data_IF_484773476971
#
_entry.id   IF_484773476971
#
_cell.length_a   1.000
_cell.length_b   1.000
_cell.length_c   1.000
_cell.angle_alpha   90.00
_cell.angle_beta   90.00
_cell.angle_gamma   90.00
#
_symmetry.space_group_name_H-M   'P 1'
#
loop_
_entity.id
_entity.type
_entity.pdbx_description
1 polymer ?
#
# COMPACT_ATOMS: atom_id res chain seq x y z
N UNK A 1 46.27 -90.48 -21.37
CA UNK A 1 45.23 -89.97 -21.92
C UNK A 1 43.96 -90.88 -21.02
N UNK A 2 43.30 -89.26 -20.58
CA UNK A 2 42.56 -89.91 -19.17
C UNK A 2 40.88 -89.60 -19.69
N UNK A 3 40.03 -91.06 -19.82
CA UNK A 3 38.84 -91.63 -20.46
C UNK A 3 37.28 -90.14 -19.82
N UNK A 4 37.87 -90.79 -18.29
CA UNK A 4 36.56 -90.12 -17.48
C UNK A 4 36.49 -88.49 -17.84
N UNK A 5 37.29 -87.61 -18.19
CA UNK A 5 37.17 -86.20 -18.23
C UNK A 5 37.84 -85.89 -19.62
N UNK A 6 37.01 -85.59 -19.98
CA UNK A 6 36.93 -85.02 -21.45
C UNK A 6 36.88 -83.66 -21.76
N UNK A 7 38.71 -83.24 -21.69
CA UNK A 7 38.83 -81.47 -21.63
C UNK A 7 38.58 -81.23 -22.98
N UNK A 8 38.39 -81.65 -24.04
CA UNK A 8 37.27 -81.19 -25.34
C UNK A 8 36.17 -80.44 -25.16
N UNK A 9 35.78 -81.32 -24.84
CA UNK A 9 34.35 -80.90 -24.21
C UNK A 9 34.07 -79.85 -23.25
N UNK A 10 34.88 -80.08 -22.54
CA UNK A 10 34.51 -79.14 -21.48
C UNK A 10 34.50 -77.72 -21.98
N UNK A 11 36.32 -77.48 -22.98
CA UNK A 11 36.54 -76.24 -23.77
C UNK A 11 35.04 -75.64 -24.18
N UNK A 12 35.14 -76.61 -24.87
CA UNK A 12 34.09 -76.30 -26.28
C UNK A 12 32.59 -76.17 -25.61
N UNK A 13 32.57 -76.35 -24.01
CA UNK A 13 31.11 -76.21 -23.72
C UNK A 13 31.17 -74.61 -22.90
N UNK A 14 32.37 -74.31 -22.63
CA UNK A 14 32.97 -72.95 -22.22
C UNK A 14 33.00 -71.66 -23.26
N UNK A 15 33.52 -72.35 -24.29
CA UNK A 15 32.96 -71.58 -25.40
C UNK A 15 31.56 -71.21 -25.90
N UNK A 16 30.99 -72.48 -25.62
CA UNK A 16 29.57 -72.27 -26.31
C UNK A 16 28.96 -71.29 -25.21
N UNK A 17 29.03 -71.43 -23.65
CA UNK A 17 28.33 -70.40 -22.67
C UNK A 17 29.22 -69.26 -22.88
N UNK A 18 30.52 -68.53 -22.99
CA UNK A 18 30.80 -67.56 -23.80
C UNK A 18 30.63 -66.53 -25.14
N UNK A 19 30.13 -67.86 -26.00
CA UNK A 19 29.44 -66.81 -27.23
C UNK A 19 27.68 -66.63 -26.82
N UNK A 20 26.89 -67.88 -26.02
CA UNK A 20 25.65 -67.37 -25.53
C UNK A 20 25.46 -65.70 -24.45
N UNK A 21 26.52 -65.64 -23.62
CA UNK A 21 26.36 -64.41 -22.73
C UNK A 21 27.04 -63.21 -24.11
N UNK A 22 27.70 -63.17 -24.88
CA UNK A 22 28.03 -62.35 -26.24
C UNK A 22 26.77 -61.80 -26.97
N UNK A 23 26.28 -63.02 -27.49
CA UNK A 23 24.78 -62.78 -28.40
C UNK A 23 23.72 -62.24 -27.48
N UNK A 24 24.02 -62.68 -26.09
CA UNK A 24 22.63 -62.10 -24.98
C UNK A 24 22.68 -60.50 -25.40
N UNK A 25 24.06 -60.45 -24.51
CA UNK A 25 24.30 -58.64 -24.51
C UNK A 25 24.11 -57.40 -25.84
N UNK A 26 24.35 -58.86 -26.93
CA UNK A 26 24.23 -57.67 -28.59
C UNK A 26 22.70 -57.82 -28.85
N UNK A 27 21.82 -58.58 -28.32
CA UNK A 27 20.31 -58.37 -28.77
C UNK A 27 19.60 -57.34 -27.59
N UNK A 28 20.12 -57.45 -26.07
CA UNK A 28 20.11 -56.56 -25.11
C UNK A 28 19.85 -55.26 -25.76
N UNK A 29 21.45 -54.93 -26.19
CA UNK A 29 21.62 -53.61 -26.75
C UNK A 29 21.07 -53.26 -27.81
N UNK A 30 20.57 -54.23 -29.20
CA UNK A 30 19.45 -54.12 -30.03
C UNK A 30 18.31 -53.58 -29.60
N UNK A 31 17.66 -54.07 -28.40
CA UNK A 31 16.64 -54.07 -28.37
C UNK A 31 16.48 -52.56 -27.62
N UNK A 32 17.27 -52.26 -26.58
CA UNK A 32 17.44 -51.16 -25.99
C UNK A 32 17.77 -50.10 -27.12
N UNK A 33 18.72 -50.40 -28.06
CA UNK A 33 19.06 -49.00 -28.61
C UNK A 33 20.29 -48.33 -27.80
N UNK A 34 20.86 -48.48 -26.84
CA UNK A 34 21.88 -47.93 -25.89
C UNK A 34 22.80 -48.66 -26.55
N UNK A 35 23.65 -48.33 -26.08
CA UNK A 35 25.58 -48.46 -26.39
C UNK A 35 25.89 -49.10 -25.06
N UNK A 36 25.64 -48.88 -24.19
CA UNK A 36 25.50 -48.95 -22.81
C UNK A 36 24.38 -49.12 -22.33
N UNK A 37 24.46 -50.04 -21.30
CA UNK A 37 23.13 -50.49 -20.80
C UNK A 37 23.03 -50.84 -19.44
N UNK A 38 24.60 -50.98 -18.90
CA UNK A 38 24.90 -51.71 -17.47
C UNK A 38 25.90 -50.91 -17.18
N UNK A 39 26.39 -50.42 -15.54
CA UNK A 39 27.46 -50.28 -15.85
C UNK A 39 28.69 -51.34 -15.39
N UNK A 40 28.03 -52.47 -15.89
CA UNK A 40 29.59 -53.47 -15.86
C UNK A 40 30.24 -53.00 -17.80
N UNK A 41 29.44 -52.36 -18.40
CA UNK A 41 29.89 -52.75 -19.69
C UNK A 41 30.74 -51.24 -19.80
N UNK A 42 30.51 -50.28 -19.03
CA UNK A 42 31.45 -49.02 -19.18
C UNK A 42 30.54 -48.22 -18.09
N UNK A 43 31.34 -48.22 -16.78
CA UNK A 43 31.10 -47.36 -15.79
C UNK A 43 31.23 -45.92 -15.84
N UNK A 44 32.57 -45.49 -16.64
CA UNK A 44 32.40 -44.02 -16.91
C UNK A 44 31.78 -43.40 -17.76
N UNK A 45 31.78 -44.39 -18.97
CA UNK A 45 30.49 -43.69 -20.17
C UNK A 45 29.40 -43.68 -19.88
N UNK A 46 28.70 -44.95 -18.70
CA UNK A 46 27.21 -44.33 -18.33
C UNK A 46 27.53 -43.45 -16.99
N UNK A 47 28.25 -43.14 -16.42
CA UNK A 47 28.19 -41.96 -15.48
C UNK A 47 27.99 -40.57 -16.19
N UNK A 48 29.11 -40.54 -17.75
CA UNK A 48 28.84 -39.25 -17.91
C UNK A 48 27.39 -39.18 -19.15
N UNK A 49 27.00 -40.35 -19.49
CA UNK A 49 25.51 -40.20 -19.98
C UNK A 49 24.39 -40.10 -19.18
N UNK A 50 24.14 -40.47 -17.58
CA UNK A 50 23.19 -39.88 -16.62
C UNK A 50 23.79 -38.63 -16.32
N UNK A 51 25.28 -37.76 -16.44
CA UNK A 51 25.13 -36.55 -15.93
C UNK A 51 24.55 -35.98 -17.60
N UNK A 52 24.87 -36.04 -18.30
CA UNK A 52 24.12 -35.49 -19.58
C UNK A 52 22.66 -35.68 -19.60
N UNK A 53 22.17 -36.87 -19.28
CA UNK A 53 21.05 -37.10 -19.19
C UNK A 53 19.90 -36.44 -17.99
N UNK A 54 20.77 -36.17 -17.08
CA UNK A 54 20.80 -35.28 -15.76
C UNK A 54 20.08 -33.38 -16.14
N UNK A 55 21.69 -33.15 -17.11
CA UNK A 55 21.82 -32.20 -17.30
C UNK A 55 20.81 -31.65 -18.48
N UNK A 56 20.40 -32.68 -19.55
CA UNK A 56 18.96 -32.54 -20.57
C UNK A 56 17.95 -31.89 -19.98
N UNK A 57 17.41 -32.70 -18.56
CA UNK A 57 16.27 -32.84 -17.82
C UNK A 57 15.94 -31.51 -17.19
N UNK A 58 16.78 -31.02 -16.68
CA UNK A 58 17.22 -29.69 -16.24
C UNK A 58 17.37 -28.38 -17.14
N UNK A 59 17.95 -28.38 -18.50
CA UNK A 59 17.75 -27.60 -19.12
C UNK A 59 16.33 -27.50 -19.61
N UNK A 60 15.74 -28.52 -19.83
CA UNK A 60 14.48 -29.00 -20.61
C UNK A 60 13.47 -27.83 -19.08
N UNK A 61 13.61 -27.91 -18.22
CA UNK A 61 12.63 -27.69 -17.26
C UNK A 61 12.91 -26.59 -17.15
N UNK A 62 14.03 -25.76 -16.85
CA UNK A 62 14.74 -24.58 -17.69
C UNK A 62 14.12 -23.43 -18.60
N UNK A 63 14.14 -24.43 -19.31
CA UNK A 63 13.35 -23.71 -21.15
C UNK A 63 12.20 -23.16 -20.47
N UNK A 64 11.07 -24.35 -19.87
CA UNK A 64 9.71 -24.39 -19.45
C UNK A 64 9.79 -22.45 -18.87
N UNK A 65 10.55 -22.46 -17.47
CA UNK A 65 10.46 -22.05 -16.37
C UNK A 65 10.56 -20.35 -16.96
N UNK A 66 11.90 -20.53 -18.44
CA UNK A 66 11.68 -19.21 -19.40
C UNK A 66 10.63 -18.75 -19.88
N UNK A 67 10.33 -19.72 -20.67
CA UNK A 67 8.80 -19.44 -21.31
C UNK A 67 7.82 -18.86 -20.36
N UNK A 68 7.84 -19.95 -18.78
CA UNK A 68 7.10 -18.48 -17.87
C UNK A 68 7.05 -17.06 -17.40
N UNK A 69 8.66 -16.85 -17.86
CA UNK A 69 8.97 -15.71 -17.22
C UNK A 69 8.50 -14.74 -18.98
N UNK A 70 8.49 -15.44 -19.99
CA UNK A 70 8.28 -14.39 -21.15
C UNK A 70 6.82 -14.22 -21.25
N UNK A 71 6.04 -14.92 -20.93
CA UNK A 71 4.40 -14.76 -20.67
C UNK A 71 4.20 -13.76 -19.44
N UNK A 72 4.75 -13.86 -18.22
CA UNK A 72 4.51 -13.15 -17.39
C UNK A 72 5.25 -12.05 -17.80
N UNK A 73 6.16 -11.16 -18.16
CA UNK A 73 6.83 -9.87 -18.95
C UNK A 73 5.70 -9.94 -20.00
N UNK A 74 4.74 -10.62 -21.05
CA UNK A 74 4.59 -9.90 -22.05
C UNK A 74 2.90 -9.38 -21.90
N UNK A 75 2.64 -10.05 -20.35
CA UNK A 75 1.28 -9.86 -19.88
C UNK A 75 1.51 -8.38 -18.68
N UNK A 76 2.58 -8.34 -18.72
CA UNK A 76 2.81 -7.22 -17.37
C UNK A 76 3.32 -5.96 -18.85
N UNK A 77 4.25 -6.20 -20.03
CA UNK A 77 4.14 -5.21 -20.82
C UNK A 77 2.43 -4.80 -21.61
N UNK A 78 2.14 -5.59 -21.88
CA UNK A 78 0.94 -5.58 -22.48
C UNK A 78 -0.21 -4.51 -21.31
N UNK A 79 -0.44 -4.78 -20.17
CA UNK A 79 -0.88 -4.19 -19.35
C UNK A 79 -0.59 -2.46 -18.81
N UNK A 80 0.65 -2.17 -19.12
CA UNK A 80 1.58 -1.37 -19.09
C UNK A 80 1.18 -0.31 -20.33
N UNK A 81 1.08 -0.89 -21.89
CA UNK A 81 0.31 -0.20 -22.95
C UNK A 81 -0.54 0.49 -22.68
N UNK A 82 -1.57 -0.31 -22.12
CA UNK A 82 -3.28 -0.04 -21.77
C UNK A 82 -2.79 1.21 -20.53
N UNK A 83 -2.04 1.00 -19.91
CA UNK A 83 -1.90 2.22 -18.94
C UNK A 83 -0.98 3.65 -19.80
N UNK A 84 -0.61 3.31 -20.77
CA UNK A 84 0.34 4.36 -21.33
C UNK A 84 -0.42 5.22 -22.02
N UNK A 85 -1.73 4.19 -22.62
CA UNK A 85 -3.27 4.60 -23.48
C UNK A 85 -3.83 5.86 -22.73
N UNK A 86 -3.80 5.31 -21.46
CA UNK A 86 -4.68 5.66 -20.64
C UNK A 86 -4.25 7.18 -19.70
N UNK A 87 -2.69 7.21 -19.86
CA UNK A 87 -2.15 8.84 -19.42
C UNK A 87 -2.37 9.33 -20.61
N UNK A 88 -1.90 9.14 -22.24
CA UNK A 88 -1.77 9.79 -23.12
C UNK A 88 -3.27 10.87 -23.37
N UNK A 89 -4.60 9.98 -23.05
CA UNK A 89 -6.22 10.01 -22.72
C UNK A 89 -6.14 11.93 -21.78
N UNK A 90 -5.12 11.18 -20.65
CA UNK A 90 -5.03 11.77 -19.23
C UNK A 90 -4.38 13.82 -19.50
N UNK A 91 -3.51 13.66 -20.18
CA UNK A 91 -2.39 14.53 -21.17
C UNK A 91 -3.52 15.29 -21.55
N UNK A 92 -4.18 14.50 -22.45
CA UNK A 92 -5.36 15.77 -23.47
C UNK A 92 -6.53 15.94 -22.97
N UNK A 93 -6.65 15.46 -21.40
CA UNK A 93 -7.80 16.15 -20.96
C UNK A 93 -7.47 17.78 -20.24
N UNK A 94 -6.15 17.27 -19.75
CA UNK A 94 -5.13 18.31 -18.89
C UNK A 94 -4.93 19.20 -19.95
N UNK A 95 -4.71 19.52 -21.10
CA UNK A 95 -4.13 20.41 -21.94
C UNK A 95 -5.74 21.20 -22.18
N UNK A 96 -7.00 19.99 -22.14
CA UNK A 96 -8.27 20.78 -22.77
C UNK A 96 -8.90 21.24 -21.49
N UNK A 97 -8.66 21.09 -20.11
CA UNK A 97 -8.82 22.43 -18.97
C UNK A 97 -8.05 22.92 -18.77
N UNK A 98 -6.82 23.22 -19.20
CA UNK A 98 -6.07 24.01 -19.52
C UNK A 98 -5.88 25.50 -20.74
N UNK A 99 -7.05 25.04 -21.38
CA UNK A 99 -7.35 26.10 -22.29
C UNK A 99 -8.66 27.29 -21.62
N UNK A 100 -8.45 28.66 -21.94
CA UNK A 100 -9.31 29.81 -21.70
C UNK A 100 -10.47 29.78 -21.81
N UNK A 101 -11.09 28.53 -23.01
CA UNK A 101 -12.45 28.44 -23.54
C UNK A 101 -13.15 27.63 -22.43
N UNK A 102 -12.77 27.02 -21.96
CA UNK A 102 -13.05 25.86 -20.84
C UNK A 102 -13.64 26.54 -19.64
N UNK A 103 -14.97 26.59 -19.38
CA UNK A 103 -15.84 27.04 -17.76
C UNK A 103 -15.29 26.71 -16.93
N UNK A 104 -15.11 26.65 -15.51
CA UNK A 104 -15.08 26.75 -14.46
C UNK A 104 -15.77 24.99 -14.16
N UNK A 105 -16.99 25.35 -14.60
CA UNK A 105 -18.14 23.72 -14.40
C UNK A 105 -17.60 22.51 -15.58
N UNK A 106 -16.94 23.15 -17.18
CA UNK A 106 -16.09 22.18 -17.97
C UNK A 106 -14.91 21.85 -17.12
N UNK A 107 -14.31 22.42 -16.39
CA UNK A 107 -12.86 22.03 -15.83
C UNK A 107 -12.93 21.29 -14.42
N UNK A 108 -14.15 21.48 -13.61
CA UNK A 108 -14.58 20.52 -12.42
C UNK A 108 -15.36 19.07 -13.39
N UNK A 109 -15.68 18.91 -14.50
CA UNK A 109 -16.15 17.63 -15.15
C UNK A 109 -14.80 16.95 -15.85
N UNK A 110 -14.39 17.51 -16.31
CA UNK A 110 -12.83 17.02 -17.13
C UNK A 110 -11.85 16.56 -15.88
N UNK A 111 -11.87 17.43 -14.47
CA UNK A 111 -11.80 16.54 -13.30
C UNK A 111 -12.09 15.09 -12.90
N UNK A 112 -12.88 14.94 -12.74
CA UNK A 112 -14.13 14.19 -12.51
C UNK A 112 -13.11 12.83 -13.55
N UNK A 113 -13.27 13.27 -14.17
CA UNK A 113 -13.12 12.47 -15.81
C UNK A 113 -11.30 11.86 -15.25
N UNK A 114 -10.38 12.42 -15.42
CA UNK A 114 -9.15 12.48 -14.64
C UNK A 114 -9.01 11.62 -13.51
N UNK A 115 -9.70 11.77 -12.56
CA UNK A 115 -9.85 11.49 -11.06
C UNK A 115 -9.84 9.77 -11.28
N UNK A 116 -11.27 9.33 -12.21
CA UNK A 116 -11.68 7.91 -12.79
C UNK A 116 -10.73 7.09 -13.78
N UNK A 117 -9.57 8.04 -14.78
CA UNK A 117 -8.58 7.72 -15.38
C UNK A 117 -7.24 7.22 -14.71
N UNK A 118 -7.21 7.99 -13.36
CA UNK A 118 -6.41 7.46 -12.87
C UNK A 118 -6.81 6.25 -11.96
N UNK A 119 -8.01 6.27 -11.41
CA UNK A 119 -8.61 4.86 -10.55
C UNK A 119 -8.76 3.52 -11.20
N UNK A 120 -8.61 4.12 -12.56
CA UNK A 120 -8.44 2.49 -13.97
C UNK A 120 -7.42 2.22 -14.19
N UNK A 121 -6.28 3.36 -13.96
CA UNK A 121 -4.46 2.79 -14.15
C UNK A 121 -4.20 2.14 -12.83
N UNK A 122 -4.58 2.47 -11.09
CA UNK A 122 -4.46 1.86 -10.35
C UNK A 122 -5.39 0.45 -10.20
N UNK A 123 -6.24 0.55 -10.74
CA UNK A 123 -7.31 -0.92 -11.09
C UNK A 123 -6.50 -1.98 -11.93
N UNK A 124 -5.73 -1.33 -12.91
CA UNK A 124 -5.09 -2.06 -13.59
C UNK A 124 -3.41 -2.73 -13.48
N UNK A 125 -3.07 -1.61 -12.34
CA UNK A 125 -1.72 -1.97 -11.91
C UNK A 125 -2.15 -3.33 -10.65
N UNK A 126 -3.46 -2.99 -9.82
CA UNK A 126 -3.67 -4.14 -9.07
C UNK A 126 -4.42 -5.88 -9.66
N UNK A 127 -4.93 -5.66 -10.53
CA UNK A 127 -5.56 -7.10 -10.94
C UNK A 127 -4.51 -7.50 -11.76
N UNK A 128 -3.50 -6.81 -12.44
CA UNK A 128 -2.45 -7.34 -13.52
C UNK A 128 -1.34 -8.51 -12.23
N UNK A 129 -2.22 -9.64 -12.73
CA UNK A 129 -1.53 -11.15 -12.00
C UNK A 129 -1.39 -12.02 -12.83
N UNK A 130 -0.10 -12.76 -12.51
CA UNK A 130 0.48 -14.41 -12.64
C UNK A 130 0.45 -15.23 -11.91
N UNK A 131 -0.50 -16.14 -11.92
CA UNK A 131 -0.68 -17.30 -11.10
C UNK A 131 -0.41 -16.70 -9.45
N UNK A 132 -1.72 -15.75 -9.33
CA UNK A 132 -1.18 -14.88 -8.14
C UNK A 132 -0.67 -14.23 -7.77
N UNK A 133 0.81 -14.21 -8.45
CA UNK A 133 1.62 -13.09 -8.10
C UNK A 133 1.17 -11.51 -9.27
N UNK A 134 1.26 -10.61 -8.04
CA UNK A 134 1.23 -9.25 -8.91
C UNK A 134 2.16 -8.71 -9.43
N UNK A 135 2.08 -7.99 -10.70
CA UNK A 135 3.25 -7.70 -11.83
C UNK A 135 3.76 -6.10 -11.77
N UNK A 136 2.67 -5.27 -11.59
CA UNK A 136 3.14 -3.75 -11.76
C UNK A 136 2.90 -3.38 -10.25
N UNK A 137 2.64 -3.63 -9.55
CA UNK A 137 2.59 -3.51 -8.01
C UNK A 137 2.96 -4.28 -6.91
N UNK A 138 3.09 -3.74 -5.68
CA UNK A 138 2.95 -4.88 -4.63
C UNK A 138 1.47 -5.48 -4.17
N UNK A 139 1.62 -6.47 -4.15
CA UNK A 139 0.24 -7.84 -3.51
C UNK A 139 -0.93 -6.77 -2.67
N UNK A 140 -2.13 -6.30 -3.20
CA UNK A 140 -3.46 -5.91 -2.55
C UNK A 140 -3.43 -6.29 -1.05
N UNK A 141 -2.56 -7.07 -1.00
CA UNK A 141 -2.50 -7.81 0.96
C UNK A 141 -1.33 -6.64 2.00
N UNK A 142 -0.73 -5.29 0.77
CA UNK A 142 -0.02 -4.94 1.40
C UNK A 142 -0.57 -3.83 2.09
N UNK A 143 -0.60 -3.34 3.30
CA UNK A 143 -0.94 -2.63 4.06
C UNK A 143 -0.58 -0.95 3.90
N UNK A 144 0.41 -1.03 3.10
CA UNK A 144 0.63 0.61 2.45
C UNK A 144 -0.38 0.89 2.07
N UNK A 145 -0.65 2.89 2.32
CA UNK A 145 -1.92 3.08 1.01
C UNK A 145 -1.58 3.67 0.31
N UNK A 146 0.64 3.22 -0.39
CA UNK A 146 0.95 3.43 -1.82
C UNK A 146 1.16 3.09 -2.54
N UNK A 147 1.11 1.31 -1.64
CA UNK A 147 1.32 0.27 -2.89
C UNK A 147 2.69 -0.19 -3.19
N UNK A 148 3.71 -0.86 -2.20
CA UNK A 148 4.95 -0.46 -2.77
C UNK A 148 5.56 -1.52 -3.59
N UNK A 149 6.77 -1.50 -4.50
CA UNK A 149 7.64 -2.20 -4.85
C UNK A 149 7.04 -3.74 -5.45
N UNK A 150 7.04 -3.88 -6.90
CA UNK A 150 6.59 -5.06 -7.28
C UNK A 150 7.25 -6.38 -6.91
N UNK A 151 7.59 -7.22 -6.21
CA UNK A 151 8.70 -8.42 -5.73
C UNK A 151 9.26 -8.38 -7.26
N UNK A 152 10.89 -8.53 -6.89
CA UNK A 152 11.41 -9.11 -7.89
C UNK A 152 11.75 -10.75 -8.28
N UNK A 153 11.06 -11.09 -9.20
CA UNK A 153 10.90 -12.37 -9.70
C UNK A 153 12.07 -13.65 -10.15
N UNK A 154 12.37 -14.31 -9.43
CA UNK A 154 13.61 -14.88 -10.20
C UNK A 154 13.32 -16.23 -10.97
N UNK A 155 13.59 -16.61 -12.18
CA UNK A 155 13.90 -17.78 -12.69
C UNK A 155 14.80 -18.21 -13.24
N UNK A 156 14.92 -19.47 -12.00
CA UNK A 156 15.79 -20.54 -12.91
C UNK A 156 15.79 -21.04 -14.06
N UNK A 157 16.68 -21.09 -14.84
CA UNK A 157 16.73 -21.64 -16.17
C UNK A 157 18.14 -21.95 -16.57
N UNK A 158 18.43 -22.93 -15.69
CA UNK A 158 20.28 -23.13 -15.96
C UNK A 158 20.38 -24.27 -15.14
N UNK A 159 20.90 -25.06 -14.92
CA UNK A 159 21.48 -26.55 -14.18
C UNK A 159 22.03 -25.97 -12.68
N UNK A 160 22.74 -24.64 -12.90
CA UNK A 160 23.64 -23.80 -11.96
C UNK A 160 23.17 -23.14 -11.29
N UNK A 161 22.75 -23.37 -9.60
CA UNK A 161 22.36 -21.94 -8.81
C UNK A 161 21.91 -20.88 -9.24
N UNK A 162 23.35 -20.47 -10.11
CA UNK A 162 23.30 -18.69 -10.50
C UNK A 162 22.96 -18.22 -12.08
N UNK A 163 22.20 -19.48 -12.36
CA UNK A 163 21.72 -19.68 -14.21
C UNK A 163 20.65 -18.92 -13.88
N UNK A 164 20.07 -17.92 -13.27
CA UNK A 164 18.87 -17.34 -12.81
C UNK A 164 18.38 -15.86 -13.46
N UNK A 165 17.33 -15.97 -14.28
CA UNK A 165 16.85 -14.44 -14.92
C UNK A 165 15.96 -13.93 -13.98
N UNK A 166 16.79 -12.48 -13.21
CA UNK A 166 15.31 -12.05 -12.29
C UNK A 166 15.03 -10.49 -13.25
N UNK A 167 13.73 -10.49 -12.66
CA UNK A 167 13.06 -9.03 -13.40
C UNK A 167 13.41 -7.57 -12.03
N UNK A 168 13.30 -6.96 -13.15
CA UNK A 168 13.21 -5.28 -12.30
C UNK A 168 12.03 -5.25 -11.29
N UNK A 169 12.40 -4.92 -10.26
CA UNK A 169 10.84 -4.25 -9.39
C UNK A 169 9.94 -3.09 -10.39
N UNK A 170 9.13 -3.56 -10.43
CA UNK A 170 8.46 -1.97 -11.21
C UNK A 170 7.11 -1.43 -10.32
N UNK A 171 6.31 -0.28 -10.45
CA UNK A 171 6.00 0.97 -10.00
C UNK A 171 4.77 1.25 -10.59
N UNK A 172 3.91 0.81 -11.27
CA UNK A 172 2.66 1.45 -12.61
C UNK A 172 1.80 1.78 -11.74
N UNK A 173 1.79 2.68 -10.78
CA UNK A 173 0.44 2.82 -9.83
C UNK A 173 0.42 4.37 -9.74
N UNK A 174 0.07 5.50 -9.18
CA UNK A 174 -0.08 6.94 -9.17
C UNK A 174 0.87 6.90 -8.33
N UNK A 175 0.97 6.36 -7.01
CA UNK A 175 2.38 6.88 -6.63
C UNK A 175 4.25 6.68 -7.07
N UNK A 176 4.21 5.25 -7.66
CA UNK A 176 5.19 5.02 -8.47
C UNK A 176 5.30 5.61 -9.40
N UNK A 177 4.51 6.36 -10.38
CA UNK A 177 4.20 7.59 -11.52
C UNK A 177 4.57 8.62 -11.31
N UNK A 178 4.84 8.97 -10.34
CA UNK A 178 4.72 10.57 -9.43
C UNK A 178 3.31 11.46 -10.02
N UNK A 179 2.39 10.49 -9.84
CA UNK A 179 1.29 11.43 -10.07
C UNK A 179 -0.18 11.58 -8.77
N UNK A 180 0.94 11.31 -7.90
CA UNK A 180 0.09 11.58 -6.04
C UNK A 180 -0.27 12.33 -6.01
N UNK A 181 0.43 13.61 -6.34
CA UNK A 181 0.11 14.45 -6.46
C UNK A 181 -1.42 15.38 -7.30
N UNK A 182 -1.55 15.05 -8.74
CA UNK A 182 -2.41 14.98 -9.15
C UNK A 182 -3.72 14.48 -8.83
N UNK A 183 -3.69 13.41 -8.05
CA UNK A 183 -4.46 12.17 -7.78
C UNK A 183 -5.41 12.78 -6.62
N UNK A 184 -4.56 13.24 -5.32
CA UNK A 184 -4.71 14.13 -4.35
C UNK A 184 -5.40 15.40 -4.46
N UNK A 185 -4.94 15.48 -5.90
CA UNK A 185 -5.62 17.42 -5.95
C UNK A 185 -6.87 17.01 -7.07
N UNK A 186 -7.04 15.97 -7.65
CA UNK A 186 -7.94 15.59 -8.53
C UNK A 186 -9.19 15.15 -7.68
N UNK A 187 -9.25 14.74 -6.20
CA UNK A 187 -10.05 14.39 -5.41
C UNK A 187 -10.07 15.31 -4.28
N UNK A 188 -9.28 16.58 -4.06
CA UNK A 188 -9.10 17.87 -3.35
C UNK A 188 -9.63 18.55 -3.83
N UNK A 189 -10.59 19.81 -3.60
CA UNK A 189 -11.26 20.56 -3.74
C UNK A 189 -10.24 21.90 -4.54
N UNK A 190 -8.99 21.67 -4.57
CA UNK A 190 -7.57 22.77 -4.71
C UNK A 190 -6.73 21.92 -5.78
N UNK A 191 -7.43 22.95 -7.05
CA UNK A 191 -6.00 22.52 -8.42
C UNK A 191 -5.89 23.72 -8.81
N UNK A 192 -6.62 24.97 -8.72
CA UNK A 192 -5.97 26.06 -8.98
C UNK A 192 -6.26 27.15 -8.63
N UNK A 193 -5.96 27.24 -7.45
CA UNK A 193 -5.16 28.51 -6.41
C UNK A 193 -3.69 27.98 -7.18
N UNK A 194 -3.19 28.98 -8.06
CA UNK A 194 -1.56 29.19 -8.11
C UNK A 194 -1.32 29.91 -6.64
N UNK A 195 -1.17 29.68 -5.58
CA UNK A 195 -1.56 30.16 -4.39
C UNK A 195 -0.75 28.91 -3.24
N UNK A 196 0.63 29.13 -3.31
CA UNK A 196 1.15 28.42 -2.46
C UNK A 196 0.43 28.77 -1.13
N UNK A 197 -0.02 27.64 -0.26
CA UNK A 197 -0.74 27.89 0.84
C UNK A 197 0.93 27.79 1.92
N UNK A 198 1.51 29.26 1.81
CA UNK A 198 2.47 29.37 2.64
C UNK A 198 2.38 29.30 3.68
N UNK A 199 2.21 28.10 4.83
CA UNK A 199 2.82 28.52 6.39
C UNK A 199 3.44 29.60 6.53
N UNK A 200 2.77 30.62 7.22
CA UNK A 200 3.47 31.51 8.03
C UNK A 200 3.77 31.20 9.36
N UNK A 201 5.42 30.52 9.10
CA UNK A 201 5.66 30.49 10.25
C UNK A 201 6.82 32.03 10.59
N UNK A 202 6.21 32.37 11.68
CA UNK A 202 6.72 33.77 12.56
C UNK A 202 5.62 34.87 12.77
N UNK A 203 5.47 35.38 13.53
CA UNK A 203 4.76 36.22 13.53
C UNK A 203 3.22 36.53 13.22
N UNK A 204 2.04 35.81 13.98
CA UNK A 204 0.81 36.18 14.48
C UNK A 204 0.23 36.27 13.13
N UNK A 205 -0.76 35.22 12.47
CA UNK A 205 -1.99 35.39 11.68
C UNK A 205 -2.57 34.08 11.83
N UNK A 206 -4.12 34.76 12.08
CA UNK A 206 -5.19 33.65 12.34
C UNK A 206 -5.88 32.69 11.10
N UNK A 207 -5.71 31.63 11.05
CA UNK A 207 -6.99 30.73 10.20
C UNK A 207 -7.74 30.63 10.54
N UNK A 208 -9.05 31.14 9.83
CA UNK A 208 -10.27 30.90 9.41
C UNK A 208 -10.46 29.74 8.77
N UNK A 209 -10.88 28.97 9.00
CA UNK A 209 -10.74 27.29 7.86
C UNK A 209 -12.80 26.70 8.25
N UNK A 210 -13.28 27.74 7.65
CA UNK A 210 -14.83 27.32 7.06
C UNK A 210 -14.91 26.40 5.84
N UNK A 211 -14.71 25.18 6.34
CA UNK A 211 -15.72 24.35 5.33
C UNK A 211 -17.16 23.46 6.12
N UNK A 212 -18.14 24.15 5.14
CA UNK A 212 -19.49 23.84 5.61
C UNK A 212 -19.86 22.47 4.39
N UNK A 213 -19.27 21.46 4.57
CA UNK A 213 -20.26 20.26 3.67
C UNK A 213 -20.68 19.16 4.66
N UNK A 214 -21.80 18.99 4.83
CA UNK A 214 -22.60 17.76 5.58
C UNK A 214 -22.33 17.69 7.45
N UNK A 215 -22.71 18.54 8.28
CA UNK A 215 -23.94 18.03 9.15
C UNK A 215 -23.37 17.03 10.14
N UNK A 216 -22.15 17.20 10.84
CA UNK A 216 -21.54 16.35 12.21
C UNK A 216 -21.19 17.50 12.50
N UNK A 217 -21.87 18.05 13.84
CA UNK A 217 -21.25 18.87 15.04
C UNK A 217 -19.81 18.74 15.56
N UNK A 218 -18.89 19.17 14.83
CA UNK A 218 -17.44 19.28 15.78
C UNK A 218 -17.44 20.54 16.14
N UNK A 219 -17.19 20.70 17.60
CA UNK A 219 -16.97 21.73 18.69
C UNK A 219 -15.80 22.58 17.78
N UNK A 220 -15.81 24.19 17.71
CA UNK A 220 -14.72 24.41 16.77
C UNK A 220 -14.29 25.01 17.96
N UNK A 221 -12.99 24.61 18.22
CA UNK A 221 -12.15 25.16 19.64
C UNK A 221 -11.13 26.34 18.93
N UNK A 222 -11.53 27.50 18.65
CA UNK A 222 -10.98 28.57 18.18
C UNK A 222 -9.32 29.01 19.18
N UNK A 223 -8.10 28.75 19.16
CA UNK A 223 -7.31 28.96 20.26
C UNK A 223 -6.42 30.37 19.74
N UNK A 224 -6.76 31.21 20.70
CA UNK A 224 -5.99 32.75 21.16
C UNK A 224 -4.84 32.69 21.68
N UNK A 225 -4.05 32.84 21.34
CA UNK A 225 -2.44 32.85 22.50
C UNK A 225 -1.78 33.92 22.02
N UNK A 226 -1.66 34.75 22.93
CA UNK A 226 -0.70 35.96 22.99
C UNK A 226 -1.92 37.53 23.63
N UNK A 227 -1.30 38.70 23.83
CA UNK A 227 -1.95 39.58 24.13
C UNK A 227 -3.07 40.02 23.28
N UNK A 228 -4.44 39.88 23.91
CA UNK A 228 -5.55 39.93 22.76
C UNK A 228 -5.64 41.44 23.20
N UNK A 229 -5.77 42.50 22.05
CA UNK A 229 -6.35 44.01 22.51
C UNK A 229 -7.85 44.01 22.54
N UNK A 230 -8.26 43.41 21.77
CA UNK A 230 -10.10 43.02 21.97
C UNK A 230 -10.32 41.57 20.94
N UNK A 231 -11.27 41.29 21.54
CA UNK A 231 -12.70 39.78 21.31
C UNK A 231 -13.77 40.91 21.01
N UNK A 232 -14.34 40.48 19.75
CA UNK A 232 -15.99 40.84 19.66
C UNK A 232 -16.30 39.34 19.17
N UNK A 233 -17.62 38.87 20.21
CA UNK A 233 -18.50 38.00 19.83
C UNK A 233 -19.51 38.09 19.54
N UNK A 234 -20.00 37.43 18.42
CA UNK A 234 -21.58 37.80 18.33
C UNK A 234 -22.67 37.10 18.34
N UNK A 235 -23.84 37.69 18.49
CA UNK A 235 -25.03 36.75 19.21
C UNK A 235 -24.92 35.45 18.95
N UNK A 236 -24.78 34.57 19.68
CA UNK A 236 -25.20 33.22 19.80
C UNK A 236 -23.84 32.50 20.22
N UNK A 237 -22.35 33.01 20.24
CA UNK A 237 -21.32 32.43 20.30
C UNK A 237 -21.11 32.02 21.88
N UNK A 238 -20.58 31.16 22.58
CA UNK A 238 -20.40 30.18 24.17
C UNK A 238 -18.90 30.43 24.31
N UNK A 239 -18.53 31.10 25.21
CA UNK A 239 -17.05 30.71 25.74
C UNK A 239 -17.34 29.55 26.73
N UNK A 240 -16.58 27.86 26.42
CA UNK A 240 -16.96 27.33 27.30
C UNK A 240 -15.15 26.30 27.23
N UNK A 241 -15.02 26.34 28.85
CA UNK A 241 -14.32 25.97 29.23
C UNK A 241 -12.79 27.12 29.71
N UNK A 242 -13.62 28.12 30.30
CA UNK A 242 -12.50 29.66 30.88
C UNK A 242 -11.94 28.56 32.30
N UNK A 243 -10.41 28.68 32.24
CA UNK A 243 -10.00 28.57 33.73
C UNK A 243 -10.43 29.07 34.83
N UNK A 244 -10.43 28.82 35.86
CA UNK A 244 -10.76 29.46 36.98
C UNK A 244 -10.50 31.16 37.52
N UNK A 245 -9.23 31.47 36.41
CA UNK A 245 -8.52 32.65 36.98
C UNK A 245 -8.93 33.42 35.58
N UNK A 246 -9.59 32.98 34.68
CA UNK A 246 -9.82 33.80 33.06
C UNK A 246 -11.51 33.92 33.72
N UNK A 247 -11.91 32.53 34.23
CA UNK A 247 -13.98 33.26 34.76
C UNK A 247 -13.84 34.16 35.93
N UNK A 248 -13.03 34.56 36.31
CA UNK A 248 -12.68 35.80 37.91
C UNK A 248 -12.33 36.90 37.38
N UNK A 249 -11.38 36.75 36.13
CA UNK A 249 -11.47 37.84 35.37
C UNK A 249 -12.78 38.79 34.80
N UNK A 250 -13.83 37.80 33.95
CA UNK A 250 -14.33 37.98 33.25
C UNK A 250 -15.56 38.22 34.33
N UNK A 251 -16.15 37.88 35.55
CA UNK A 251 -17.00 38.01 36.14
C UNK A 251 -16.67 39.50 37.23
N UNK A 252 -15.48 39.75 37.44
CA UNK A 252 -15.39 41.32 38.16
C UNK A 252 -15.09 42.38 36.89
N UNK A 253 -14.78 42.03 34.94
CA UNK A 253 -15.12 42.58 34.55
C UNK A 253 -16.93 42.80 34.15
N UNK A 254 -17.80 42.23 34.57
CA UNK A 254 -19.17 41.99 34.39
C UNK A 254 -19.56 42.89 35.66
N UNK A 255 -18.99 42.77 36.60
CA UNK A 255 -19.39 43.49 37.89
C UNK A 255 -18.78 44.77 38.05
N UNK A 256 -17.73 45.22 37.13
CA UNK A 256 -17.02 46.58 37.02
C UNK A 256 -18.23 47.24 35.97
N UNK A 257 -18.91 46.53 34.98
CA UNK A 257 -19.79 47.40 34.36
C UNK A 257 -19.03 47.32 33.02
N UNK A 258 -17.98 47.05 32.69
CA UNK A 258 -17.14 46.93 31.47
C UNK A 258 -17.34 46.28 30.55
N UNK A 259 -18.47 44.76 30.90
CA UNK A 259 -18.66 43.50 29.75
C UNK A 259 -20.31 43.44 29.79
N UNK A 260 -21.28 43.75 28.94
CA UNK A 260 -22.38 43.83 29.22
C UNK A 260 -22.49 42.32 28.69
N UNK A 261 -23.10 41.56 30.10
CA UNK A 261 -23.93 39.79 29.22
C UNK A 261 -25.48 39.73 29.47
N UNK A 262 -25.70 39.73 27.52
CA UNK A 262 -27.32 39.44 27.54
C UNK A 262 -27.66 38.09 28.39
N UNK A 263 -27.93 38.15 29.31
CA UNK A 263 -29.18 36.88 29.52
C UNK A 263 -30.03 36.70 28.61
N UNK A 264 -30.30 36.06 27.81
CA UNK A 264 -32.27 35.60 27.78
C UNK A 264 -32.71 35.43 29.00
N UNK A 265 -34.16 35.66 29.17
CA UNK A 265 -34.52 36.15 30.03
C UNK A 265 -35.12 35.04 30.73
N UNK A 266 -34.84 34.31 32.04
CA UNK A 266 -35.71 33.19 32.62
C UNK A 266 -35.30 33.12 34.06
N UNK A 267 -36.08 34.39 34.45
CA UNK A 267 -36.32 34.32 35.93
C UNK A 267 -36.52 33.09 36.61
N UNK A 268 -35.44 32.52 37.28
CA UNK A 268 -35.79 31.63 38.73
C UNK A 268 -36.16 32.17 40.37
N UNK A 269 -37.19 32.14 40.81
CA UNK A 269 -37.48 32.94 42.29
C UNK A 269 -36.68 31.55 43.22
N UNK A 270 -35.66 32.39 43.90
CA UNK A 270 -35.36 31.46 44.88
C UNK A 270 -36.07 31.95 46.54
N UNK A 271 -36.71 32.10 46.77
CA UNK A 271 -37.43 32.53 48.37
C UNK A 271 -36.66 31.77 49.85
N UNK A 272 -35.87 32.95 50.64
CA UNK A 272 -35.52 32.46 51.78
C UNK A 272 -36.36 31.92 52.95
N UNK A 273 -36.00 30.96 53.42
CA UNK A 273 -37.27 31.30 54.71
C UNK A 273 -35.94 30.36 55.38
N UNK A 274 -36.46 31.51 56.83
CA UNK A 274 -35.12 31.97 57.59
C UNK A 274 -35.71 30.78 59.03
N UNK A 275 -34.89 29.96 59.11
CA UNK A 275 -35.17 29.06 60.84
C UNK A 275 -34.59 29.91 61.81
N UNK A 276 -35.64 29.76 62.98
CA UNK A 276 -34.70 30.95 64.19
C UNK A 276 -33.74 30.03 65.01
N UNK A 277 -33.60 31.20 65.52
CA UNK A 277 -32.45 30.90 67.18
C UNK A 277 -32.31 31.87 67.60
N UNK A 278 -32.34 31.24 69.09
CA UNK A 278 -32.77 31.92 70.94
C UNK A 278 -31.85 30.79 71.03
N UNK A 279 -31.48 30.95 72.81
CA UNK A 279 -30.85 32.10 73.66
C UNK A 279 -29.42 31.89 73.77
N UNK A 280 -28.67 33.34 74.15
CA UNK A 280 -27.37 32.93 75.32
C UNK A 280 -27.79 34.20 76.03
N UNK A 281 -28.40 34.94 77.39
CA UNK A 281 -28.32 35.16 78.52
C UNK A 281 -26.72 36.03 78.59
N UNK A 282 -26.38 37.54 78.69
CA UNK A 282 -26.18 38.15 79.90
C UNK A 282 -26.17 39.64 79.97
N UNK A 283 -27.81 39.65 81.21
CA UNK A 283 -28.30 40.73 81.57
C UNK A 283 -27.13 41.52 82.22
N UNK A 284 -26.97 42.64 82.11
CA UNK A 284 -27.03 43.62 83.98
C UNK A 284 -25.99 44.47 83.83
N UNK A 285 -26.20 45.91 84.15
CA UNK A 285 -27.12 47.05 84.88
C UNK A 285 -26.91 48.30 84.27
N UNK A 286 -28.28 48.79 84.22
CA UNK A 286 -28.62 50.01 84.10
C UNK A 286 -27.93 51.36 85.34
N UNK A 287 -27.41 52.44 85.00
CA UNK A 287 -28.14 53.46 85.76
C UNK A 287 -28.33 54.50 85.14
N UNK A 288 -30.11 55.02 85.40
CA UNK A 288 -30.67 56.54 85.11
C UNK A 288 -30.57 57.02 86.66
N UNK A 289 -29.84 58.70 86.31
CA UNK A 289 -30.81 59.56 86.71
C UNK A 289 -30.48 60.94 85.51
#
# INVERSE_FOLDING_TARGET
MIINTNVSSITAQEAATNTGKSIKSSLEKLSTGLKINKASDDASGLAIADKLRTQATSIDQGVANGNSAVTLLQIADKSMAEQSNILDTIKAKLIQANTDTTSTDGRESIRKDISKLLEQLDNIAEQTNYNGNVLLQASAGDTDADKAASASLSFQIGESKNDIISNASVQSNTSGLGSKDVYSEANGNNVFSATSTTTVASAGAITLNSTNTDGLSTQESVSLSGDVDSLTLKEGMTISNADAATTAILDAAVTAGNLTLGFGTRSTHISFRVPQSVPKVKTVKFHKH
#
